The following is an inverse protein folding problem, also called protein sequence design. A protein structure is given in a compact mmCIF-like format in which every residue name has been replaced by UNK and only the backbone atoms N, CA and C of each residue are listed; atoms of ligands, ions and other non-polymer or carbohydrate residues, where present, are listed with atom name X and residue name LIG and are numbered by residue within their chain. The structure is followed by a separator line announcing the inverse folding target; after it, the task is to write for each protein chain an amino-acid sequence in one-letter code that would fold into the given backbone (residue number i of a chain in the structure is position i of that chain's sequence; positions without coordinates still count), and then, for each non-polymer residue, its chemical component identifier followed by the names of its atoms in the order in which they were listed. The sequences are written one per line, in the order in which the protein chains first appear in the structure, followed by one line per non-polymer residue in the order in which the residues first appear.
data_IF_715871712240
#
_entry.id   IF_715871712240
#
_cell.length_a   1.000
_cell.length_b   1.000
_cell.length_c   1.000
_cell.angle_alpha   90.00
_cell.angle_beta   90.00
_cell.angle_gamma   90.00
#
_symmetry.space_group_name_H-M   'P 1'
#
loop_
_entity.id
_entity.type
_entity.pdbx_description
1 polymer ?
#
# COMPACT_ATOMS: atom_id res chain seq x y z
N UNK A 1 26.70 37.97 22.13
CA UNK A 1 27.81 36.76 21.54
C UNK A 1 27.82 35.90 20.37
N UNK A 2 28.03 36.58 19.74
CA UNK A 2 27.70 35.79 17.80
C UNK A 2 28.18 34.53 17.78
N UNK A 3 28.14 33.36 17.45
CA UNK A 3 28.59 31.67 17.70
C UNK A 3 29.31 32.02 16.22
N UNK A 4 30.51 31.57 16.65
CA UNK A 4 32.18 30.79 15.93
C UNK A 4 31.55 30.40 14.51
N UNK A 5 32.15 30.16 13.84
CA UNK A 5 32.17 29.41 12.66
C UNK A 5 32.30 28.34 13.04
N UNK A 6 32.79 27.85 14.22
CA UNK A 6 33.64 26.67 14.25
C UNK A 6 32.39 25.67 14.84
N UNK A 7 31.54 26.50 15.83
CA UNK A 7 30.55 26.34 16.62
C UNK A 7 29.74 26.05 15.70
N UNK A 8 29.17 26.93 14.57
CA UNK A 8 28.31 26.38 13.99
C UNK A 8 28.49 24.97 12.59
N UNK A 9 29.58 24.62 12.33
CA UNK A 9 30.49 23.20 11.96
C UNK A 9 29.81 22.40 12.94
N UNK A 10 30.01 22.51 14.23
CA UNK A 10 29.57 21.68 15.83
C UNK A 10 28.54 20.99 15.51
N UNK A 11 27.63 22.37 15.44
CA UNK A 11 26.09 21.83 15.77
C UNK A 11 25.59 21.47 14.54
N UNK A 12 25.87 21.69 12.97
CA UNK A 12 25.37 21.17 11.93
C UNK A 12 25.81 20.01 11.93
N UNK A 13 27.30 19.19 12.38
CA UNK A 13 27.06 17.51 12.34
C UNK A 13 26.31 17.35 13.70
N UNK A 14 26.37 17.40 14.62
CA UNK A 14 25.40 17.47 15.93
C UNK A 14 24.02 16.92 15.30
N UNK A 15 23.59 18.01 15.02
CA UNK A 15 22.20 17.75 14.09
C UNK A 15 21.72 16.41 12.93
N UNK A 16 23.13 16.43 12.24
CA UNK A 16 22.95 15.60 11.50
C UNK A 16 22.96 14.22 11.96
N UNK A 17 23.65 13.33 13.36
CA UNK A 17 24.41 12.20 14.26
C UNK A 17 22.65 12.78 14.90
N UNK A 18 22.20 13.74 15.05
CA UNK A 18 20.96 13.57 16.08
C UNK A 18 19.49 12.80 14.56
N UNK A 19 19.48 13.65 13.78
CA UNK A 19 18.14 13.56 12.90
C UNK A 19 18.34 11.84 12.20
N UNK A 20 19.67 11.11 12.48
CA UNK A 20 19.85 9.60 12.04
C UNK A 20 19.66 8.97 12.92
N UNK A 21 20.05 9.36 14.37
CA UNK A 21 18.67 8.52 15.40
C UNK A 21 17.57 8.21 15.65
N UNK A 22 17.00 9.91 15.18
CA UNK A 22 15.24 9.85 15.35
C UNK A 22 14.56 9.02 15.20
N UNK A 23 14.77 8.23 13.51
CA UNK A 23 14.33 7.38 12.92
C UNK A 23 13.52 8.14 11.91
N UNK A 24 12.62 7.38 11.12
CA UNK A 24 11.91 7.88 9.85
C UNK A 24 11.33 9.46 10.89
N UNK A 25 10.94 10.76 10.09
CA UNK A 25 10.11 11.47 10.66
C UNK A 25 8.60 10.71 10.12
N UNK A 26 7.59 11.44 11.02
CA UNK A 26 6.44 10.85 10.67
C UNK A 26 5.93 10.98 9.16
N UNK A 27 6.43 12.37 8.62
CA UNK A 27 5.84 12.86 7.19
C UNK A 27 6.81 11.96 5.89
N UNK A 28 7.55 11.05 6.60
CA UNK A 28 8.20 10.14 5.35
C UNK A 28 7.49 8.56 5.40
N UNK A 29 7.23 8.49 6.10
CA UNK A 29 5.97 7.54 6.35
C UNK A 29 4.91 7.65 5.55
N UNK A 30 5.59 7.22 4.07
CA UNK A 30 4.13 7.11 3.32
C UNK A 30 2.86 6.36 3.77
N UNK A 31 1.77 6.63 4.25
CA UNK A 31 0.47 6.20 4.68
C UNK A 31 0.00 5.60 2.99
N UNK A 32 0.63 3.67 3.26
CA UNK A 32 0.21 3.02 2.53
C UNK A 32 -1.55 3.46 2.75
N UNK A 33 -1.94 3.85 1.45
CA UNK A 33 -3.46 4.43 1.28
C UNK A 33 -4.11 2.94 1.25
N UNK A 34 -4.79 2.15 2.11
CA UNK A 34 -5.44 1.16 2.22
C UNK A 34 -6.83 1.09 1.01
N UNK A 35 -6.45 1.17 -0.09
CA UNK A 35 -7.95 1.04 -0.76
C UNK A 35 -8.50 -0.06 -0.91
N UNK A 36 -9.51 0.45 0.10
CA UNK A 36 -10.83 -0.98 -0.01
C UNK A 36 -11.23 -1.20 -1.15
N UNK A 37 -11.89 -1.84 -1.38
CA UNK A 37 -12.92 -2.02 -2.73
C UNK A 37 -14.22 -2.05 -2.20
N UNK A 38 -14.93 -0.86 -2.63
CA UNK A 38 -16.40 -0.57 -2.39
C UNK A 38 -16.86 -1.95 -2.69
N UNK A 39 -16.95 -2.73 -3.79
CA UNK A 39 -17.29 -3.74 -3.62
C UNK A 39 -16.55 -5.23 -3.15
N UNK A 40 -17.72 -6.28 -2.23
CA UNK A 40 -16.76 -7.56 -1.79
C UNK A 40 -16.61 -8.48 -3.23
N UNK A 41 -15.43 -9.43 -2.66
CA UNK A 41 -15.37 -10.49 -3.50
C UNK A 41 -16.65 -11.10 -3.68
N UNK A 42 -17.45 -11.35 -2.60
CA UNK A 42 -18.57 -12.15 -3.27
C UNK A 42 -19.75 -11.97 -3.69
N UNK A 43 -19.94 -10.39 -3.88
CA UNK A 43 -20.22 -10.22 -4.82
C UNK A 43 -19.79 -10.14 -5.99
N UNK A 44 -18.31 -9.57 -6.38
CA UNK A 44 -17.84 -9.68 -7.81
C UNK A 44 -18.28 -11.18 -8.77
N UNK A 45 -18.22 -12.05 -7.45
CA UNK A 45 -18.33 -13.56 -7.87
C UNK A 45 -19.64 -13.58 -8.24
N UNK A 46 -20.77 -13.53 -7.73
CA UNK A 46 -21.93 -13.34 -7.69
C UNK A 46 -22.42 -12.98 -9.28
N UNK A 47 -21.80 -11.80 -9.38
CA UNK A 47 -22.32 -11.18 -10.71
C UNK A 47 -21.61 -11.87 -12.07
N UNK A 48 -20.45 -12.10 -11.57
CA UNK A 48 -19.56 -12.92 -12.92
C UNK A 48 -20.60 -14.46 -13.35
N UNK A 49 -20.67 -15.15 -11.82
CA UNK A 49 -21.91 -16.08 -12.51
C UNK A 49 -23.24 -15.84 -12.83
N UNK A 50 -23.92 -14.65 -12.32
CA UNK A 50 -25.27 -14.37 -13.05
C UNK A 50 -24.73 -14.16 -15.00
N UNK A 51 -23.62 -14.06 -14.69
CA UNK A 51 -23.25 -13.46 -16.32
C UNK A 51 -23.07 -14.22 -17.04
N UNK A 52 -22.06 -15.29 -16.43
CA UNK A 52 -21.00 -16.41 -17.65
C UNK A 52 -21.92 -17.86 -16.77
N UNK A 53 -22.53 -18.13 -15.78
CA UNK A 53 -22.88 -19.32 -15.18
C UNK A 53 -23.34 -20.45 -16.01
N UNK A 54 -24.35 -19.41 -17.13
CA UNK A 54 -24.92 -20.38 -17.91
C UNK A 54 -23.96 -20.79 -18.99
N UNK A 55 -22.71 -20.36 -19.25
CA UNK A 55 -21.96 -21.14 -20.27
C UNK A 55 -20.92 -21.92 -19.55
N UNK A 56 -20.39 -21.52 -18.48
CA UNK A 56 -19.58 -22.57 -16.96
C UNK A 56 -20.50 -23.90 -17.19
N UNK A 57 -21.86 -24.03 -16.86
CA UNK A 57 -22.71 -25.20 -16.74
C UNK A 57 -23.10 -25.77 -18.02
N UNK A 58 -22.73 -25.17 -18.91
CA UNK A 58 -22.96 -25.74 -20.59
C UNK A 58 -21.75 -26.20 -21.12
N UNK A 59 -20.77 -25.81 -20.70
CA UNK A 59 -19.19 -26.03 -20.86
C UNK A 59 -18.98 -27.52 -20.23
N UNK A 60 -19.24 -27.39 -18.83
CA UNK A 60 -19.50 -28.63 -17.85
C UNK A 60 -20.36 -29.65 -18.18
N UNK A 61 -21.89 -29.54 -18.61
CA UNK A 61 -22.67 -30.42 -19.63
C UNK A 61 -22.13 -31.23 -20.42
N UNK A 62 -21.31 -30.25 -21.19
CA UNK A 62 -20.89 -30.49 -22.78
C UNK A 62 -19.73 -32.17 -22.33
N UNK A 63 -18.91 -31.68 -21.58
CA UNK A 63 -17.44 -32.70 -21.12
C UNK A 63 -17.90 -33.33 -20.17
N UNK A 64 -18.70 -33.35 -19.71
CA UNK A 64 -19.39 -34.56 -18.41
C UNK A 64 -20.34 -35.39 -18.66
N UNK A 65 -21.42 -35.23 -19.66
CA UNK A 65 -22.92 -35.82 -19.84
C UNK A 65 -22.77 -36.03 -21.82
N UNK A 66 -21.32 -36.01 -22.44
CA UNK A 66 -20.99 -36.63 -23.48
C UNK A 66 -20.10 -37.92 -23.38
#
# INVERSE_FOLDING_TARGET
MAQTPEQRKRNAKFAKEQSLKRGKPASEIKKKQDFKSPISLGWLILLGFVVFGGLIFELLSRFFFR
#
